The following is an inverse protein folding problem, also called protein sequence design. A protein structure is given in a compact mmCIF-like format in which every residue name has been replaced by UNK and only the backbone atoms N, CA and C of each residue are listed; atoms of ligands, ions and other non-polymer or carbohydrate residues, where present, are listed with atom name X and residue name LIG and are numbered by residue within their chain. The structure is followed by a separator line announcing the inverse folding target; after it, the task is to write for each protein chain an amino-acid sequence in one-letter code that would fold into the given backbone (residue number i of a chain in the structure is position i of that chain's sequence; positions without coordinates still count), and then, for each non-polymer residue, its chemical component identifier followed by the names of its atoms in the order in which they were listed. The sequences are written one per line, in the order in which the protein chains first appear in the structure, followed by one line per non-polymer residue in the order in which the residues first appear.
data_IF_253728352212
#
_entry.id   IF_253728352212
#
_cell.length_a   1.000
_cell.length_b   1.000
_cell.length_c   1.000
_cell.angle_alpha   90.00
_cell.angle_beta   90.00
_cell.angle_gamma   90.00
#
_symmetry.space_group_name_H-M   'P 1'
#
loop_
_entity.id
_entity.type
_entity.pdbx_description
1 polymer ?
#
# COMPACT_ATOMS: atom_id res chain seq x y z
N UNK A 1 -21.51 30.51 -7.84
CA UNK A 1 -20.23 30.75 -7.34
C UNK A 1 -19.22 31.74 -8.15
N UNK A 2 -18.87 32.87 -7.90
CA UNK A 2 -18.26 34.24 -8.74
C UNK A 2 -16.45 34.01 -8.16
N UNK A 3 -16.08 32.57 -8.62
CA UNK A 3 -14.62 32.40 -7.83
C UNK A 3 -13.65 33.13 -9.09
N UNK A 4 -12.81 33.43 -9.00
CA UNK A 4 -11.66 33.45 -9.46
C UNK A 4 -10.48 31.99 -10.00
N UNK A 5 -10.61 31.81 -11.10
CA UNK A 5 -9.83 30.93 -11.10
C UNK A 5 -8.51 30.39 -10.91
N UNK A 6 -7.34 31.68 -10.77
CA UNK A 6 -6.40 31.22 -10.12
C UNK A 6 -6.89 30.75 -8.61
N UNK A 7 -7.64 31.02 -8.03
CA UNK A 7 -8.19 30.22 -6.81
C UNK A 7 -8.47 29.15 -6.31
N UNK A 8 -8.68 28.51 -7.42
CA UNK A 8 -9.66 27.38 -8.09
C UNK A 8 -8.17 26.01 -8.22
N UNK A 9 -8.13 24.94 -7.07
CA UNK A 9 -7.03 23.80 -7.48
C UNK A 9 -8.52 23.01 -8.17
N UNK A 10 -7.72 21.98 -9.29
CA UNK A 10 -8.46 21.31 -9.53
C UNK A 10 -7.42 19.66 -9.98
N UNK A 11 -8.04 18.56 -10.07
CA UNK A 11 -7.32 17.14 -9.97
C UNK A 11 -7.75 16.89 -11.14
N UNK A 12 -6.59 16.47 -11.76
CA UNK A 12 -6.74 16.03 -13.61
C UNK A 12 -6.21 14.94 -13.58
N UNK A 13 -6.53 14.15 -14.48
CA UNK A 13 -5.90 12.07 -14.55
C UNK A 13 -5.41 12.70 -16.11
N UNK A 14 -5.95 13.03 -16.97
CA UNK A 14 -5.72 13.38 -18.52
C UNK A 14 -5.38 14.34 -18.96
N UNK A 15 -4.28 14.86 -19.83
CA UNK A 15 -3.51 15.76 -20.44
C UNK A 15 -4.75 16.28 -20.98
N UNK A 16 -5.92 16.33 -21.68
CA UNK A 16 -7.08 17.29 -22.37
C UNK A 16 -7.73 17.78 -21.12
N UNK A 17 -7.54 17.32 -19.33
CA UNK A 17 -8.12 17.82 -18.45
C UNK A 17 -7.16 18.80 -18.02
N UNK A 18 -5.68 18.15 -17.65
CA UNK A 18 -4.64 19.54 -17.54
C UNK A 18 -4.32 20.47 -18.44
N UNK A 19 -5.02 20.14 -19.99
CA UNK A 19 -4.76 21.44 -20.47
C UNK A 19 -5.78 22.43 -19.95
N UNK A 20 -6.93 22.00 -20.07
CA UNK A 20 -7.85 23.09 -19.84
C UNK A 20 -8.09 23.70 -18.90
N UNK A 21 -7.72 22.89 -17.50
CA UNK A 21 -7.20 23.51 -16.01
C UNK A 21 -6.27 24.62 -16.16
N UNK A 22 -5.10 24.19 -16.92
CA UNK A 22 -4.29 25.33 -17.13
C UNK A 22 -4.92 26.54 -18.08
N UNK A 23 -5.06 26.09 -19.44
CA UNK A 23 -6.08 27.48 -19.80
C UNK A 23 -7.21 28.31 -19.00
N UNK A 24 -7.91 27.67 -18.41
CA UNK A 24 -8.88 28.44 -17.43
C UNK A 24 -7.83 29.87 -16.14
N UNK A 25 -7.19 29.10 -16.31
CA UNK A 25 -6.21 30.22 -15.21
C UNK A 25 -6.18 29.20 -13.78
N UNK A 26 -6.54 28.15 -13.37
CA UNK A 26 -6.53 27.54 -12.29
C UNK A 26 -5.04 27.02 -12.09
N UNK A 27 -4.93 26.26 -10.73
CA UNK A 27 -3.73 25.12 -10.19
C UNK A 27 -4.25 24.26 -11.02
N UNK A 28 -3.34 22.92 -10.88
CA UNK A 28 -3.90 21.92 -11.68
C UNK A 28 -2.71 21.15 -11.27
N UNK A 29 -3.34 19.84 -9.60
CA UNK A 29 -2.37 18.66 -9.96
C UNK A 29 -2.75 17.64 -10.87
N UNK A 30 -2.25 17.05 -11.95
CA UNK A 30 -1.85 15.81 -12.26
C UNK A 30 -2.18 14.50 -11.50
N UNK A 31 -3.31 13.61 -11.35
CA UNK A 31 -2.71 12.18 -10.87
C UNK A 31 -2.70 11.29 -12.08
N UNK A 32 -1.86 10.99 -12.62
CA UNK A 32 -1.78 10.36 -14.25
C UNK A 32 -2.61 8.33 -13.73
N UNK A 33 -3.54 8.21 -14.65
CA UNK A 33 -3.80 6.57 -14.30
C UNK A 33 -2.75 5.61 -14.76
N UNK A 34 -1.99 6.16 -15.38
CA UNK A 34 -0.95 5.38 -15.69
C UNK A 34 0.49 5.90 -15.08
N UNK A 35 1.13 5.08 -14.68
CA UNK A 35 2.52 5.70 -13.63
C UNK A 35 3.37 6.77 -14.61
N UNK A 36 3.52 5.84 -15.42
CA UNK A 36 4.70 5.51 -16.92
C UNK A 36 5.10 7.14 -17.46
N UNK A 37 3.35 7.82 -17.58
CA UNK A 37 3.42 9.00 -18.30
C UNK A 37 3.25 10.02 -17.33
N UNK A 38 4.31 10.44 -16.24
CA UNK A 38 4.13 11.42 -15.19
C UNK A 38 4.63 12.85 -16.15
N UNK A 39 6.02 12.20 -16.65
CA UNK A 39 6.99 13.65 -17.41
C UNK A 39 5.87 14.17 -18.58
N UNK A 40 5.10 13.22 -19.33
CA UNK A 40 3.78 14.47 -20.19
C UNK A 40 2.74 15.34 -19.77
N UNK A 41 2.49 15.17 -18.22
CA UNK A 41 1.63 16.24 -16.97
C UNK A 41 3.02 17.47 -17.15
N UNK A 42 3.90 18.04 -17.85
CA UNK A 42 4.62 18.55 -17.27
C UNK A 42 4.43 20.30 -16.99
N UNK A 43 2.87 20.17 -17.55
CA UNK A 43 2.03 21.48 -17.69
C UNK A 43 1.24 21.87 -16.45
N UNK A 44 1.73 20.42 -15.68
CA UNK A 44 0.73 20.79 -14.03
C UNK A 44 1.64 21.53 -13.29
N UNK A 45 0.92 21.87 -11.91
CA UNK A 45 1.47 22.81 -10.94
C UNK A 45 2.33 21.70 -10.40
N UNK A 46 1.64 20.36 -10.07
CA UNK A 46 2.46 19.31 -9.16
C UNK A 46 1.96 17.98 -9.54
N UNK A 47 2.27 16.93 -9.91
CA UNK A 47 2.38 15.50 -10.15
C UNK A 47 2.55 14.61 -9.48
N UNK A 48 1.57 13.82 -8.85
CA UNK A 48 1.45 13.28 -7.88
C UNK A 48 1.17 11.74 -8.27
N UNK A 49 1.39 10.48 -7.83
CA UNK A 49 0.94 9.16 -8.04
C UNK A 49 -0.74 8.62 -7.19
N UNK A 50 -0.83 9.76 -6.26
CA UNK A 50 -2.06 9.54 -5.85
C UNK A 50 -2.82 10.18 -5.12
N UNK A 51 -4.07 10.28 -4.83
CA UNK A 51 -5.10 11.20 -4.13
C UNK A 51 -4.65 10.89 -2.90
N UNK A 52 -4.18 10.13 -2.20
CA UNK A 52 -3.54 10.14 -1.21
C UNK A 52 -2.19 10.92 -1.00
N UNK A 53 -1.90 11.54 -2.05
CA UNK A 53 -0.99 12.23 -2.18
C UNK A 53 -0.91 13.47 -1.88
N UNK A 54 -1.95 14.27 -1.99
CA UNK A 54 -2.65 15.78 -2.17
C UNK A 54 -2.79 16.06 -0.62
N UNK A 55 -1.73 17.43 -0.88
CA UNK A 55 -1.11 18.27 0.43
C UNK A 55 -1.87 19.56 0.09
N UNK A 56 -3.43 19.20 0.68
CA UNK A 56 -4.03 20.34 0.68
C UNK A 56 -3.24 22.23 1.27
N UNK A 57 -2.91 21.73 1.79
CA UNK A 57 -2.24 23.30 2.55
C UNK A 57 -1.19 24.14 1.38
N UNK A 58 -0.47 22.73 0.69
CA UNK A 58 0.71 23.41 -0.27
C UNK A 58 -0.42 24.45 -1.02
N UNK A 59 -2.25 24.58 -1.18
CA UNK A 59 -2.32 25.40 -1.93
C UNK A 59 -3.38 26.09 -1.08
N UNK A 60 -3.05 26.81 0.12
CA UNK A 60 -3.90 27.28 0.87
C UNK A 60 -5.08 26.84 1.24
N UNK A 61 -5.84 25.57 1.26
CA UNK A 61 -6.85 24.82 1.71
C UNK A 61 -6.38 24.13 2.70
N UNK A 62 -7.55 23.93 3.90
CA UNK A 62 -7.29 22.88 5.19
C UNK A 62 -6.95 22.00 4.99
N UNK A 63 -5.92 21.46 5.80
CA UNK A 63 -5.52 20.13 5.59
C UNK A 63 -6.58 18.65 6.03
N UNK A 64 -6.30 18.01 5.23
CA UNK A 64 -7.22 17.13 6.11
C UNK A 64 -6.93 16.45 7.41
N UNK A 65 -8.40 16.08 8.25
CA UNK A 65 -8.24 15.81 9.25
C UNK A 65 -8.16 14.75 9.53
N UNK A 66 -8.77 13.52 8.84
CA UNK A 66 -8.39 11.87 8.99
C UNK A 66 -6.81 11.33 9.20
N UNK A 67 -6.03 12.52 9.36
CA UNK A 67 -4.76 11.85 9.32
C UNK A 67 -4.25 12.09 11.00
N UNK A 68 -3.80 10.66 11.49
CA UNK A 68 -3.45 10.89 12.86
C UNK A 68 -1.75 10.23 12.80
N UNK A 69 -1.21 11.60 13.74
CA UNK A 69 0.54 11.49 13.73
C UNK A 69 1.42 11.00 12.84
N UNK A 70 1.39 11.46 11.68
CA UNK A 70 1.71 11.29 10.43
C UNK A 70 1.30 10.21 9.58
N UNK A 71 0.07 9.34 10.10
CA UNK A 71 -0.68 7.87 9.57
C UNK A 71 -1.87 8.37 8.76
N UNK A 72 -2.68 7.64 7.92
CA UNK A 72 -3.92 7.60 7.51
C UNK A 72 -4.30 6.25 7.78
N UNK A 73 -5.26 6.20 8.60
CA UNK A 73 -5.63 4.87 8.92
C UNK A 73 -6.83 4.97 7.50
N UNK A 74 -6.90 3.40 7.11
CA UNK A 74 -7.74 2.93 5.78
C UNK A 74 -8.53 1.81 6.29
N UNK A 75 -9.13 0.94 6.06
CA UNK A 75 -10.02 0.35 5.88
C UNK A 75 -9.16 -1.19 5.65
N UNK A 76 -8.76 -1.90 6.98
CA UNK A 76 -8.01 -3.14 6.53
C UNK A 76 -7.84 -4.15 5.53
N UNK A 77 -7.00 -4.46 5.26
CA UNK A 77 -7.07 -5.24 4.21
C UNK A 77 -5.68 -6.37 4.71
N UNK A 78 -5.97 -7.59 3.93
CA UNK A 78 -4.94 -9.21 4.44
C UNK A 78 -4.49 -9.45 3.29
N UNK A 79 -2.95 -9.62 3.44
CA UNK A 79 -2.46 -10.47 2.17
C UNK A 79 -0.92 -11.42 3.28
N UNK A 80 -1.04 -12.49 2.52
CA UNK A 80 -0.10 -13.72 3.47
C UNK A 80 0.15 -14.65 2.12
N UNK A 81 1.27 -15.64 2.49
CA UNK A 81 1.55 -16.48 1.93
C UNK A 81 3.07 -16.92 2.25
N UNK A 82 3.91 -17.82 1.44
CA UNK A 82 5.12 -18.05 1.94
C UNK A 82 6.07 -17.41 1.71
N UNK A 83 6.96 -16.44 2.59
CA UNK A 83 8.06 -16.12 2.14
C UNK A 83 9.12 -16.23 0.88
N UNK A 84 9.17 -15.52 0.24
CA UNK A 84 9.69 -15.98 -1.41
C UNK A 84 11.34 -15.29 -1.18
N UNK A 85 12.20 -15.74 -1.90
CA UNK A 85 13.49 -15.17 -1.71
C UNK A 85 13.25 -13.32 -2.97
N UNK A 86 13.15 -12.65 -2.79
CA UNK A 86 13.29 -11.40 -3.83
C UNK A 86 14.83 -10.73 -4.31
N UNK A 87 14.39 -9.80 -4.84
CA UNK A 87 15.50 -8.88 -5.83
C UNK A 87 16.57 -8.63 -4.74
N UNK A 88 16.26 -8.65 -3.48
CA UNK A 88 17.29 -7.63 -2.83
C UNK A 88 18.20 -6.39 -2.72
N UNK A 89 16.63 -5.71 -3.35
CA UNK A 89 17.02 -4.05 -3.42
C UNK A 89 16.72 -3.50 -1.81
N UNK A 90 15.96 -3.73 -1.34
CA UNK A 90 16.13 -2.88 -0.11
C UNK A 90 17.12 -3.35 0.87
N UNK A 91 17.30 -4.97 0.88
CA UNK A 91 18.38 -5.39 1.57
C UNK A 91 19.73 -5.08 1.57
N UNK A 92 19.99 -5.03 0.49
CA UNK A 92 21.57 -4.80 -0.07
C UNK A 92 21.54 -3.05 0.66
N UNK A 93 21.30 -2.34 0.50
CA UNK A 93 20.89 -0.57 0.64
C UNK A 93 20.84 -0.32 2.24
N UNK A 94 19.60 -1.07 2.92
CA UNK A 94 19.55 -0.85 4.55
C UNK A 94 20.05 -2.19 4.88
N UNK A 95 20.43 -2.85 4.85
CA UNK A 95 20.82 -4.15 5.35
C UNK A 95 19.31 -5.14 6.38
N UNK A 96 18.17 -4.73 5.78
CA UNK A 96 16.65 -5.31 6.03
C UNK A 96 16.44 -6.24 5.70
N UNK A 97 15.87 -7.79 5.74
CA UNK A 97 15.11 -8.67 5.09
C UNK A 97 13.80 -8.44 5.05
N UNK A 98 13.88 -8.20 3.91
CA UNK A 98 12.60 -8.04 3.22
C UNK A 98 11.86 -9.27 3.03
N UNK A 99 11.06 -9.65 3.34
CA UNK A 99 10.00 -10.73 2.89
C UNK A 99 8.86 -10.08 1.62
N UNK A 100 9.19 -11.31 0.87
CA UNK A 100 8.68 -10.82 -0.89
C UNK A 100 7.22 -12.14 -0.90
N UNK A 101 5.76 -11.65 -1.07
CA UNK A 101 5.06 -12.32 -1.64
C UNK A 101 4.22 -12.75 -3.10
N UNK A 102 4.80 -14.22 -3.45
CA UNK A 102 4.22 -14.21 -4.57
C UNK A 102 3.12 -13.44 -5.74
N UNK A 103 3.56 -12.29 -6.38
CA UNK A 103 2.64 -11.12 -7.21
C UNK A 103 1.19 -12.11 -7.49
N UNK A 104 1.75 -13.42 -8.32
CA UNK A 104 0.70 -14.25 -8.97
C UNK A 104 -0.58 -14.09 -8.75
N UNK A 105 -0.54 -13.94 -7.23
CA UNK A 105 -1.88 -14.44 -6.28
C UNK A 105 -2.58 -13.37 -5.68
N UNK A 106 -1.70 -12.05 -6.23
CA UNK A 106 -2.43 -10.61 -5.19
C UNK A 106 -2.77 -9.82 -6.50
N UNK A 107 -2.65 -9.62 -7.51
CA UNK A 107 -2.58 -8.17 -8.70
C UNK A 107 -3.59 -7.76 -8.81
N UNK A 108 -4.81 -8.38 -8.59
CA UNK A 108 -6.52 -7.67 -8.28
C UNK A 108 -6.31 -6.99 -7.10
N UNK A 109 -6.05 -7.38 -6.23
CA UNK A 109 -5.22 -6.92 -4.64
C UNK A 109 -4.84 -5.63 -4.84
N UNK A 110 -4.03 -6.03 -5.18
CA UNK A 110 -2.53 -4.42 -5.18
C UNK A 110 -2.93 -3.42 -6.42
N UNK A 111 -4.04 -3.83 -7.67
CA UNK A 111 -4.15 -3.22 -8.90
C UNK A 111 -4.54 -1.67 -7.97
N UNK A 112 -5.54 -2.57 -6.51
CA UNK A 112 -6.84 -1.32 -6.49
C UNK A 112 -5.79 -0.59 -4.94
N UNK A 113 -4.86 -0.58 -4.68
CA UNK A 113 -4.13 -0.15 -3.75
C UNK A 113 -2.81 1.08 -3.96
N UNK A 114 -2.56 1.94 -3.89
CA UNK A 114 -1.99 2.66 -4.47
C UNK A 114 -0.29 2.45 -4.28
N UNK A 115 0.56 2.78 -4.96
CA UNK A 115 2.09 2.69 -4.86
C UNK A 115 2.05 3.47 -3.20
N UNK A 116 3.23 3.32 -2.50
CA UNK A 116 3.47 3.67 -1.48
C UNK A 116 3.91 3.06 -0.14
N UNK A 117 3.79 3.49 0.94
CA UNK A 117 4.40 2.64 1.84
C UNK A 117 2.77 2.92 2.98
N UNK A 118 3.15 1.51 3.30
CA UNK A 118 1.99 1.22 4.48
C UNK A 118 2.42 0.42 5.61
N UNK A 119 1.61 0.22 6.62
CA UNK A 119 1.86 0.06 7.86
C UNK A 119 1.24 -1.27 8.44
N UNK A 120 1.03 -2.22 9.40
CA UNK A 120 0.65 -2.85 10.37
C UNK A 120 1.09 -3.60 10.88
N UNK A 121 0.51 -4.92 10.98
CA UNK A 121 0.93 -6.30 11.80
C UNK A 121 1.00 -7.23 10.84
N UNK A 122 2.61 -7.96 10.91
CA UNK A 122 2.62 -9.24 10.24
C UNK A 122 3.06 -10.68 10.95
N UNK A 123 1.97 -11.41 11.01
CA UNK A 123 2.15 -12.91 11.61
C UNK A 123 2.68 -13.79 11.23
N UNK A 124 3.76 -14.43 11.91
CA UNK A 124 4.55 -15.54 11.54
C UNK A 124 4.43 -16.73 12.01
N UNK A 125 3.78 -18.15 11.34
CA UNK A 125 3.44 -19.26 12.22
C UNK A 125 4.55 -19.84 12.80
N UNK A 126 5.53 -19.54 12.99
CA UNK A 126 6.44 -19.94 13.60
C UNK A 126 6.85 -18.98 14.72
N UNK A 127 7.47 -17.62 14.85
CA UNK A 127 7.78 -16.78 15.63
C UNK A 127 6.95 -15.79 16.07
N UNK A 128 5.49 -15.66 15.79
CA UNK A 128 4.64 -14.53 16.48
C UNK A 128 4.56 -13.46 15.63
N UNK A 129 3.83 -12.84 16.47
CA UNK A 129 3.35 -11.40 15.50
C UNK A 129 3.98 -10.04 15.64
N UNK A 130 4.55 -9.65 14.68
CA UNK A 130 5.22 -8.34 14.71
C UNK A 130 4.35 -7.27 14.20
N UNK A 131 5.23 -5.71 14.63
CA UNK A 131 5.03 -4.94 13.41
C UNK A 131 5.41 -4.62 12.53
N UNK A 132 5.25 -4.15 11.26
CA UNK A 132 5.79 -3.98 10.17
C UNK A 132 5.51 -3.06 9.13
N UNK A 133 6.22 -2.07 8.71
CA UNK A 133 5.72 -1.29 6.89
C UNK A 133 6.01 -2.75 6.12
N UNK A 134 5.34 -1.60 5.29
CA UNK A 134 4.65 -2.40 4.03
C UNK A 134 5.35 -1.35 2.37
N UNK A 135 6.30 -2.10 1.87
CA UNK A 135 6.10 -0.93 0.28
C UNK A 135 5.51 -1.62 -0.81
N UNK A 136 4.13 -0.84 -1.42
CA UNK A 136 3.81 -1.18 -2.33
C UNK A 136 4.18 -0.62 -3.85
N UNK A 137 5.07 -0.99 -4.48
CA UNK A 137 5.43 -0.61 -5.51
C UNK A 137 5.31 -0.88 -7.41
N UNK A 138 5.78 -0.41 -8.11
CA UNK A 138 5.89 -0.63 -9.58
C UNK A 138 6.93 -1.88 -9.75
N UNK A 139 6.81 -2.95 -10.63
CA UNK A 139 8.24 -3.68 -11.15
C UNK A 139 8.78 -3.60 -12.29
N UNK A 140 9.80 -2.56 -11.89
CA UNK A 140 10.50 -2.50 -13.41
C UNK A 140 10.55 -4.02 -14.48
N UNK A 141 11.19 -4.81 -14.02
CA UNK A 141 10.88 -6.25 -14.62
C UNK A 141 10.19 -6.94 -15.58
N UNK A 142 8.79 -6.43 -14.82
CA UNK A 142 7.38 -6.86 -15.64
C UNK A 142 6.60 -5.57 -16.07
N UNK A 143 7.96 -5.07 -17.43
CA UNK A 143 7.19 -3.44 -17.96
C UNK A 143 6.31 -2.69 -16.67
N UNK A 144 6.71 -2.56 -15.49
CA UNK A 144 5.88 -1.81 -14.41
C UNK A 144 3.95 -2.26 -14.67
N UNK A 145 3.60 -3.26 -15.30
CA UNK A 145 2.35 -3.83 -15.18
C UNK A 145 1.57 -4.26 -13.99
N UNK A 146 2.52 -5.30 -13.14
CA UNK A 146 2.44 -5.67 -11.64
C UNK A 146 2.86 -4.63 -10.76
N UNK A 147 2.53 -4.43 -9.82
CA UNK A 147 2.89 -4.41 -8.40
C UNK A 147 3.63 -5.18 -7.41
N UNK A 148 4.46 -4.96 -6.39
CA UNK A 148 5.41 -5.93 -6.10
C UNK A 148 4.96 -5.37 -4.36
N UNK A 149 5.34 -6.42 -3.72
CA UNK A 149 4.94 -5.81 -2.14
C UNK A 149 6.49 -6.62 -0.93
N UNK A 150 6.64 -5.40 -0.98
CA UNK A 150 8.16 -5.87 0.15
C UNK A 150 7.64 -5.58 1.63
N UNK A 151 7.08 -6.12 2.45
CA UNK A 151 7.06 -6.42 4.01
C UNK A 151 8.54 -6.34 4.39
N UNK A 152 8.41 -5.20 5.47
CA UNK A 152 9.52 -5.21 6.45
C UNK A 152 8.80 -5.33 8.22
N UNK A 153 8.97 -6.60 8.52
CA UNK A 153 8.87 -6.54 9.85
C UNK A 153 9.85 -5.57 10.83
N UNK A 154 9.51 -5.00 11.92
CA UNK A 154 10.37 -4.14 12.86
C UNK A 154 10.89 -5.62 13.54
N UNK A 155 11.50 -5.90 13.44
CA UNK A 155 11.96 -6.95 14.09
C UNK A 155 13.62 -7.74 13.83
N UNK A 156 14.66 -8.26 14.29
CA UNK A 156 15.83 -8.51 14.23
C UNK A 156 15.65 -10.51 14.47
N UNK A 157 15.63 -10.59 13.21
CA UNK A 157 15.65 -12.21 13.37
C UNK A 157 17.26 -13.04 13.67
N UNK A 158 18.04 -12.69 13.06
CA UNK A 158 19.55 -13.39 13.15
C UNK A 158 19.43 -14.36 11.88
N UNK A 159 18.41 -14.42 11.62
CA UNK A 159 18.22 -15.44 10.66
C UNK A 159 17.30 -15.08 9.54
N UNK A 160 17.47 -16.04 8.11
CA UNK A 160 16.47 -15.99 7.08
C UNK A 160 14.78 -17.17 7.26
N UNK A 161 14.12 -16.45 7.51
CA UNK A 161 13.00 -17.21 7.54
C UNK A 161 12.02 -17.56 6.11
N UNK A 162 12.79 -17.79 5.07
CA UNK A 162 12.28 -17.82 3.83
C UNK A 162 11.49 -19.33 3.62
N UNK A 163 9.85 -19.47 3.04
CA UNK A 163 9.13 -20.35 3.32
C UNK A 163 8.33 -20.36 4.73
N UNK A 164 8.53 -19.46 5.27
CA UNK A 164 7.52 -19.25 6.61
C UNK A 164 6.12 -18.86 5.82
N UNK A 165 5.48 -19.39 6.68
CA UNK A 165 4.13 -18.59 6.18
C UNK A 165 3.85 -17.33 6.98
N UNK A 166 3.74 -15.72 6.27
CA UNK A 166 3.12 -14.41 6.57
C UNK A 166 2.25 -14.45 6.46
N UNK A 167 1.53 -13.55 7.16
CA UNK A 167 0.23 -12.85 7.04
C UNK A 167 0.40 -11.94 7.64
N UNK A 168 -0.20 -10.87 6.65
CA UNK A 168 -0.19 -9.15 6.79
C UNK A 168 -1.90 -8.22 7.11
N UNK A 169 -1.77 -8.06 7.91
CA UNK A 169 -2.91 -7.08 8.24
C UNK A 169 -2.37 -5.54 8.17
N UNK A 170 -3.02 -5.24 6.90
CA UNK A 170 -2.51 -3.76 6.95
C UNK A 170 -3.64 -2.75 7.29
N UNK A 171 -3.14 -1.84 8.08
CA UNK A 171 -3.77 -0.83 8.67
C UNK A 171 -4.47 0.55 8.51
N UNK A 172 -3.14 1.22 7.95
CA UNK A 172 -3.23 2.49 7.20
C UNK A 172 -2.09 2.64 6.62
N UNK A 173 -1.68 4.20 5.80
CA UNK A 173 -1.31 4.52 5.02
C UNK A 173 0.21 5.28 5.57
N UNK A 174 1.44 5.46 5.20
CA UNK A 174 2.37 6.39 5.59
C UNK A 174 2.35 7.88 4.42
N UNK A 175 2.73 7.56 3.08
CA UNK A 175 3.30 8.05 2.52
C UNK A 175 3.35 7.81 0.91
N UNK A 176 3.91 8.86 -0.07
CA UNK A 176 4.27 8.04 -1.12
C UNK A 176 5.83 7.22 -1.47
N UNK A 177 6.52 6.04 -1.61
CA UNK A 177 7.80 5.56 -2.08
C UNK A 177 8.81 6.72 -1.84
N UNK A 178 9.47 6.98 -0.81
CA UNK A 178 10.76 7.74 -0.58
C UNK A 178 11.36 7.12 0.29
N UNK A 179 12.89 7.65 0.66
CA UNK A 179 13.70 6.98 1.58
C UNK A 179 13.35 7.70 2.73
N UNK A 180 13.47 7.40 4.22
CA UNK A 180 13.60 7.22 5.29
C UNK A 180 11.98 7.46 6.45
N UNK A 181 12.48 7.26 7.57
CA UNK A 181 11.59 7.27 8.79
C UNK A 181 10.02 6.50 9.45
N UNK A 182 10.21 5.54 8.09
CA UNK A 182 8.32 4.78 7.89
C UNK A 182 8.72 4.03 9.23
N UNK A 183 9.55 2.76 9.79
CA UNK A 183 9.72 2.23 10.94
C UNK A 183 9.62 3.12 12.26
N UNK A 184 10.04 4.12 12.34
CA UNK A 184 9.82 5.24 13.91
C UNK A 184 7.90 5.20 13.64
N UNK A 185 7.69 5.69 12.48
CA UNK A 185 5.87 6.28 12.21
C UNK A 185 5.13 5.36 12.67
N UNK A 186 5.36 3.75 12.10
CA UNK A 186 4.92 2.85 12.14
C UNK A 186 4.74 2.00 14.08
N UNK A 187 6.03 2.07 14.37
CA UNK A 187 6.32 1.91 15.56
C UNK A 187 5.18 2.78 16.68
N UNK A 188 5.25 3.64 16.64
CA UNK A 188 4.80 5.25 17.73
C UNK A 188 3.46 4.65 17.42
N UNK A 189 2.76 4.42 15.78
CA UNK A 189 1.23 4.35 15.34
C UNK A 189 0.71 3.14 16.07
N UNK A 190 1.46 2.01 15.90
CA UNK A 190 0.68 0.90 16.41
C UNK A 190 0.49 0.39 17.46
N UNK A 191 0.66 1.46 18.58
CA UNK A 191 0.39 1.02 19.91
C UNK A 191 -0.68 2.38 20.25
N UNK A 192 -1.21 2.91 19.47
CA UNK A 192 -2.69 3.84 19.42
C UNK A 192 -3.76 2.42 19.24
N UNK A 193 -4.99 3.03 20.18
CA UNK A 193 -5.49 1.56 20.32
C UNK A 193 -6.39 1.61 18.77
N UNK A 194 -6.55 2.15 18.27
CA UNK A 194 -7.08 2.26 16.85
C UNK A 194 -6.51 0.83 16.00
N UNK A 195 -5.04 0.96 16.08
CA UNK A 195 -4.33 0.07 15.21
C UNK A 195 -4.08 -1.07 16.23
N UNK A 196 -3.76 -0.85 17.58
CA UNK A 196 -3.41 -2.06 18.05
C UNK A 196 -4.44 -3.22 18.33
N UNK A 197 -5.41 -2.41 18.34
CA UNK A 197 -6.56 -4.16 18.35
C UNK A 197 -6.62 -5.04 17.24
N UNK A 198 -5.76 -4.79 16.13
CA UNK A 198 -5.60 -5.42 15.08
C UNK A 198 -4.61 -6.57 15.23
N UNK A 199 -3.49 -6.41 16.28
CA UNK A 199 -2.70 -7.68 16.82
C UNK A 199 -3.69 -9.02 17.61
N UNK A 200 -4.62 -8.79 17.23
CA UNK A 200 -5.80 -9.44 17.93
C UNK A 200 -6.11 -10.55 16.91
N UNK A 201 -6.11 -9.80 15.60
CA UNK A 201 -6.87 -10.41 14.52
C UNK A 201 -6.43 -11.47 14.38
N UNK A 202 -7.82 -13.38 14.29
CA UNK A 202 -7.38 -14.30 14.27
C UNK A 202 -6.34 -14.64 12.64
N UNK A 203 -6.47 -14.10 12.25
CA UNK A 203 -5.71 -13.83 10.75
C UNK A 203 -4.10 -14.04 10.28
N UNK A 204 -3.54 -13.20 11.80
CA UNK A 204 -1.88 -13.07 11.81
C UNK A 204 -1.71 -14.92 12.62
N UNK A 205 -2.84 -15.88 12.98
CA UNK A 205 -2.67 -16.95 14.10
C UNK A 205 -2.47 -18.13 13.10
N UNK A 206 -3.57 -17.98 12.02
CA UNK A 206 -4.30 -19.04 11.19
C UNK A 206 -2.82 -19.58 9.95
N UNK A 207 -2.79 -20.62 10.10
CA UNK A 207 -2.02 -21.21 9.31
C UNK A 207 -2.69 -21.43 8.24
N UNK A 208 -2.72 -21.49 6.54
CA UNK A 208 -3.27 -21.93 5.68
C UNK A 208 -4.25 -23.13 5.26
N UNK A 209 -3.70 -23.91 6.15
CA UNK A 209 -3.78 -25.19 6.32
C UNK A 209 -5.58 -26.01 6.56
N UNK A 210 -6.69 -24.78 6.75
CA UNK A 210 -8.08 -25.26 7.03
C UNK A 210 -8.72 -24.89 6.50
N UNK A 211 -8.87 -24.15 5.38
CA UNK A 211 -9.61 -23.70 4.18
C UNK A 211 -9.87 -24.77 3.01
N UNK A 212 -9.50 -26.56 3.30
CA UNK A 212 -9.62 -27.04 2.13
C UNK A 212 -10.56 -28.67 2.64
N UNK A 213 -11.61 -27.99 3.98
CA UNK A 213 -12.56 -29.25 4.26
C UNK A 213 -13.76 -28.72 4.44
N UNK A 214 -14.26 -27.85 3.59
CA UNK A 214 -15.55 -27.65 2.80
C UNK A 214 -15.87 -28.00 1.83
N UNK A 215 -16.12 -28.75 1.22
CA UNK A 215 -17.14 -29.12 -0.15
C UNK A 215 -17.03 -30.81 -0.42
N UNK A 216 -17.26 -31.52 0.37
CA UNK A 216 -17.17 -32.75 -0.14
C UNK A 216 -18.16 -33.43 0.57
N UNK A 217 -19.25 -33.29 -0.15
CA UNK A 217 -20.34 -34.37 -0.40
C UNK A 217 -21.53 -33.64 -0.37
N UNK A 218 -22.38 -34.12 -1.84
CA UNK A 218 -23.52 -34.45 -1.68
C UNK A 218 -24.11 -35.27 -2.70
N UNK A 219 -24.12 -36.45 -2.07
CA UNK A 219 -24.72 -37.95 -2.92
C UNK A 219 -25.78 -37.53 -4.26
N UNK A 220 -25.07 -38.25 -5.18
CA UNK A 220 -25.99 -39.11 -6.62
C UNK A 220 -27.28 -39.66 -5.95
N UNK A 221 -28.45 -39.10 -6.50
CA UNK A 221 -29.38 -40.01 -6.35
C UNK A 221 -30.09 -39.70 -7.83
N UNK A 222 -30.00 -41.16 -8.44
CA UNK A 222 -30.97 -41.33 -9.84
C UNK A 222 -32.42 -41.37 -9.41
N UNK A 223 -33.03 -41.18 -10.46
CA UNK A 223 -34.38 -41.56 -10.86
C UNK A 223 -34.80 -40.89 -12.05
N UNK A 224 -35.03 -41.37 -13.19
CA UNK A 224 -36.58 -41.22 -14.07
C UNK A 224 -36.34 -39.72 -15.06
#
# INVERSE_FOLDING_TARGET
MNTNPPNCLVIEDSLPGVAAGKAAGMHVIAVPSVPKRTAEFSSADEVINSLLDVSPEKWGLRPFSDWIDDTLPIEPWFIGGPVIKGFGRGSKVLGIPTANLPAENFSDVLSEHTSGVYFGWAGLSTRGIYKMVMSIGWNPYFDNTEKTIEPWLLHDFGEDFYGEELRLVIVGYIRPERIHEDARIAEKALNLPLYAKYTDSPYLRNSLKEDNSANGNQSVIDSK
#
